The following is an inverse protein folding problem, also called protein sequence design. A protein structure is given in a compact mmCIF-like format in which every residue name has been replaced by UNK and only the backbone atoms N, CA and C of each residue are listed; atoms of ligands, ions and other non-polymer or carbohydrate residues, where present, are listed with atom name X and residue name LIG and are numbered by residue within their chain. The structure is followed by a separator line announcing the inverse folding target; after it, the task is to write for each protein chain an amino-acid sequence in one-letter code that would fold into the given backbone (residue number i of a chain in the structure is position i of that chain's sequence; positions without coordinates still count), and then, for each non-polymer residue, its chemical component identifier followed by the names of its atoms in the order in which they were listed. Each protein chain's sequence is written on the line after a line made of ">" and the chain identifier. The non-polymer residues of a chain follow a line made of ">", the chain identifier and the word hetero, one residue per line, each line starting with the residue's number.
data_IF_068714517648
#
_entry.id   IF_068714517648
#
_cell.length_a   1.000
_cell.length_b   1.000
_cell.length_c   1.000
_cell.angle_alpha   90.00
_cell.angle_beta   90.00
_cell.angle_gamma   90.00
#
_symmetry.space_group_name_H-M   'P 1'
#
loop_
_entity.id
_entity.type
_entity.pdbx_description
1 polymer ?
#
# COMPACT_ATOMS: atom_id res chain seq x y z
N UNK A 1 13.88 18.07 -11.35
CA UNK A 1 13.92 17.84 -9.80
C UNK A 1 15.52 17.10 -9.69
N UNK A 2 16.36 17.68 -8.76
CA UNK A 2 17.13 16.46 -8.94
C UNK A 2 17.52 15.08 -8.11
N UNK A 3 17.97 14.12 -8.74
CA UNK A 3 18.76 12.91 -7.48
C UNK A 3 19.46 13.51 -6.45
N UNK A 4 19.14 12.93 -5.43
CA UNK A 4 19.78 13.06 -4.57
C UNK A 4 20.48 11.95 -3.89
N UNK A 5 22.19 12.31 -3.15
CA UNK A 5 22.44 10.94 -2.68
C UNK A 5 21.87 10.74 -1.51
N UNK A 6 21.43 9.50 -1.10
CA UNK A 6 20.71 9.04 0.13
C UNK A 6 21.83 9.50 2.02
N UNK A 7 23.21 9.59 1.35
CA UNK A 7 23.89 9.34 2.56
C UNK A 7 24.50 10.81 2.90
N UNK A 8 25.15 11.66 1.39
CA UNK A 8 25.11 12.91 1.74
C UNK A 8 24.80 14.27 1.43
N UNK A 9 23.53 14.35 0.64
CA UNK A 9 22.14 15.11 0.02
C UNK A 9 22.89 15.51 -0.85
N UNK A 10 23.91 15.42 -1.64
CA UNK A 10 24.78 16.18 -2.80
C UNK A 10 24.13 16.09 -4.15
N UNK A 11 23.59 16.84 -4.95
CA UNK A 11 22.91 16.88 -6.16
C UNK A 11 24.19 16.58 -7.67
N UNK A 12 25.35 17.20 -6.91
CA UNK A 12 26.53 17.30 -8.26
C UNK A 12 26.95 16.01 -8.98
N UNK A 13 26.56 14.98 -8.72
CA UNK A 13 27.41 13.79 -9.11
C UNK A 13 26.32 12.72 -9.64
N UNK A 14 27.10 12.18 -10.07
CA UNK A 14 26.21 11.10 -10.90
C UNK A 14 25.85 9.74 -9.78
N UNK A 15 24.48 9.36 -9.72
CA UNK A 15 24.74 8.69 -8.94
C UNK A 15 23.88 6.86 -9.14
N UNK A 16 24.60 6.46 -8.14
CA UNK A 16 24.42 4.63 -8.80
C UNK A 16 23.21 3.70 -7.69
N UNK A 17 22.48 3.22 -8.14
CA UNK A 17 21.23 2.89 -7.46
C UNK A 17 21.74 1.80 -6.43
N UNK A 18 21.20 1.60 -5.31
CA UNK A 18 21.29 0.28 -4.47
C UNK A 18 20.85 -1.36 -5.43
N UNK A 19 22.04 -2.00 -5.91
CA UNK A 19 21.53 -2.75 -6.10
C UNK A 19 20.61 -3.73 -5.52
N UNK A 20 20.52 -3.84 -4.21
CA UNK A 20 19.70 -5.27 -4.07
C UNK A 20 18.10 -4.67 -4.04
N UNK A 21 17.91 -3.24 -3.31
CA UNK A 21 16.40 -2.55 -3.65
C UNK A 21 16.41 -2.06 -4.18
N UNK A 22 16.87 -1.08 -5.19
CA UNK A 22 17.10 -0.45 -6.41
C UNK A 22 16.35 1.06 -6.57
N UNK A 23 16.25 1.79 -4.98
CA UNK A 23 15.25 2.68 -4.30
C UNK A 23 16.04 3.43 -4.17
N UNK A 24 17.03 3.58 -3.49
CA UNK A 24 17.72 4.30 -2.97
C UNK A 24 19.05 4.76 -3.55
N UNK A 25 19.90 5.83 -3.51
CA UNK A 25 20.78 6.38 -4.54
C UNK A 25 22.01 6.93 -4.04
N UNK A 26 23.46 6.50 -4.20
CA UNK A 26 24.80 6.79 -3.94
C UNK A 26 25.57 7.44 -5.43
N UNK A 27 26.24 8.75 -4.42
CA UNK A 27 27.43 9.17 -5.23
C UNK A 27 27.98 8.51 -4.98
N UNK A 28 28.56 7.50 -3.94
CA UNK A 28 29.94 6.35 -3.92
C UNK A 28 29.67 5.12 -3.70
N UNK A 29 30.57 4.26 -3.49
CA UNK A 29 30.57 3.45 -2.89
C UNK A 29 30.44 3.36 -0.99
N UNK A 30 31.38 4.57 -0.29
CA UNK A 30 31.80 4.87 0.63
C UNK A 30 30.21 5.67 1.25
N UNK A 31 29.76 6.28 0.51
CA UNK A 31 28.55 6.99 0.74
C UNK A 31 27.35 5.73 1.08
N UNK A 32 27.23 5.02 -0.05
CA UNK A 32 26.89 3.11 0.25
C UNK A 32 26.90 2.46 1.98
N UNK A 33 28.44 2.25 1.47
CA UNK A 33 28.68 2.11 3.16
C UNK A 33 28.28 2.44 4.54
N UNK A 34 28.16 3.46 4.67
CA UNK A 34 27.65 4.89 5.47
C UNK A 34 26.09 5.05 5.90
N UNK A 35 25.24 4.67 4.76
CA UNK A 35 24.48 4.93 4.59
C UNK A 35 23.49 3.09 5.11
N UNK A 36 24.39 2.28 5.04
CA UNK A 36 23.95 0.77 5.32
C UNK A 36 24.14 0.65 6.26
N UNK A 37 25.10 1.34 7.34
CA UNK A 37 25.65 1.28 8.70
C UNK A 37 24.31 2.06 9.55
N UNK A 38 23.87 3.33 8.90
CA UNK A 38 23.17 4.30 9.27
C UNK A 38 21.15 4.10 9.03
N UNK A 39 21.02 2.49 8.92
CA UNK A 39 19.65 2.28 8.68
C UNK A 39 19.21 1.54 7.74
N UNK A 40 19.98 1.85 6.56
CA UNK A 40 19.50 1.07 4.76
C UNK A 40 19.58 -0.15 5.16
N UNK A 41 20.26 -0.61 5.76
CA UNK A 41 20.41 -2.14 6.53
C UNK A 41 19.09 -2.78 6.97
N UNK A 42 18.28 -1.84 7.64
CA UNK A 42 16.74 -2.44 7.95
C UNK A 42 16.08 -2.47 6.96
N UNK A 43 15.91 -1.54 6.23
CA UNK A 43 14.70 -1.19 5.52
C UNK A 43 15.01 -1.72 3.69
N UNK A 44 16.31 -1.82 3.46
CA UNK A 44 17.02 -2.30 2.06
C UNK A 44 15.82 -3.99 1.59
N UNK A 45 15.86 -4.86 2.77
CA UNK A 45 14.85 -5.95 2.89
C UNK A 45 13.42 -5.92 2.15
N UNK A 46 13.01 -4.41 3.04
CA UNK A 46 11.82 -4.25 2.91
C UNK A 46 11.09 -3.80 1.42
N UNK A 47 12.32 -2.81 1.11
CA UNK A 47 12.09 -2.03 -0.13
C UNK A 47 12.38 -3.27 -1.42
N UNK A 48 13.50 -4.29 -1.33
CA UNK A 48 13.49 -5.34 -2.30
C UNK A 48 12.19 -5.96 -2.28
N UNK A 49 11.17 -6.03 -1.55
CA UNK A 49 9.96 -6.90 -1.34
C UNK A 49 9.26 -5.94 -1.98
N UNK A 50 9.27 -4.92 -1.24
CA UNK A 50 8.45 -3.98 -2.46
C UNK A 50 8.67 -3.93 -3.53
N UNK A 51 10.04 -3.64 -3.92
CA UNK A 51 10.18 -3.58 -5.95
C UNK A 51 10.04 -4.90 -6.54
N UNK A 52 9.60 -5.92 -6.08
CA UNK A 52 9.70 -7.48 -6.32
C UNK A 52 7.34 -7.57 -6.43
N UNK A 53 7.37 -7.07 -5.85
CA UNK A 53 5.16 -6.46 -5.60
C UNK A 53 5.11 -5.95 -6.61
N UNK A 54 5.96 -4.86 -6.46
CA UNK A 54 5.39 -3.55 -7.90
C UNK A 54 6.22 -4.25 -8.99
N UNK A 55 7.05 -5.36 -9.85
CA UNK A 55 7.82 -5.66 -10.83
C UNK A 55 6.15 -6.64 -11.46
N UNK A 56 5.88 -7.35 -10.34
CA UNK A 56 4.76 -8.33 -10.37
C UNK A 56 3.51 -7.62 -10.52
N UNK A 57 3.38 -6.70 -9.80
CA UNK A 57 1.70 -6.33 -10.23
C UNK A 57 1.81 -5.27 -11.36
N UNK A 58 2.90 -4.20 -11.80
CA UNK A 58 2.90 -3.98 -13.15
C UNK A 58 3.14 -4.97 -14.31
N UNK A 59 3.61 -6.31 -14.12
CA UNK A 59 3.27 -7.02 -15.13
C UNK A 59 1.87 -7.75 -15.40
N UNK A 60 1.63 -8.04 -14.04
CA UNK A 60 0.05 -8.30 -14.38
C UNK A 60 -0.66 -7.30 -14.67
N UNK A 61 -0.93 -6.27 -14.53
CA UNK A 61 -1.49 -5.05 -15.09
C UNK A 61 -1.39 -5.09 -16.70
N UNK A 62 -0.13 -5.02 -17.10
CA UNK A 62 0.34 -5.04 -18.61
C UNK A 62 -0.06 -6.70 -19.16
N UNK A 63 -0.67 -7.48 -18.80
CA UNK A 63 -1.12 -9.12 -19.09
C UNK A 63 -2.32 -8.99 -19.01
N UNK A 64 -3.49 -7.59 -18.87
CA UNK A 64 -4.72 -7.84 -19.20
C UNK A 64 -5.27 -7.71 -20.26
N UNK A 65 -6.16 -8.46 -21.21
CA UNK A 65 -6.92 -7.55 -22.45
C UNK A 65 -7.06 -6.40 -22.15
N UNK A 66 -7.04 -5.65 -23.61
CA UNK A 66 -7.45 -4.45 -23.71
C UNK A 66 -8.76 -4.34 -23.40
N UNK A 67 -9.19 -5.18 -24.09
CA UNK A 67 -11.29 -4.76 -24.14
C UNK A 67 -11.74 -4.75 -22.38
N UNK A 68 -10.98 -6.19 -21.77
CA UNK A 68 -11.34 -6.01 -20.39
C UNK A 68 -10.89 -4.94 -19.27
N UNK A 69 -9.02 -4.38 -19.30
CA UNK A 69 -9.28 -2.87 -19.06
C UNK A 69 -10.21 -2.09 -19.60
N UNK A 70 -10.81 -1.45 -20.91
CA UNK A 70 -11.57 -0.82 -20.70
C UNK A 70 -12.89 -0.70 -20.58
N UNK A 71 -13.50 -2.18 -20.77
CA UNK A 71 -14.90 -2.05 -19.75
C UNK A 71 -14.45 -1.72 -18.42
N UNK A 72 -13.94 -2.51 -17.85
CA UNK A 72 -13.66 -2.45 -16.58
C UNK A 72 -13.59 -0.58 -15.74
N UNK A 73 -12.34 0.24 -16.96
CA UNK A 73 -12.08 1.73 -16.80
C UNK A 73 -13.41 2.38 -16.75
N UNK A 74 -14.54 2.33 -18.10
CA UNK A 74 -15.82 2.27 -17.98
C UNK A 74 -16.81 2.23 -17.11
N UNK A 75 -16.68 1.15 -16.46
CA UNK A 75 -17.48 0.27 -15.23
C UNK A 75 -16.99 0.97 -13.98
N UNK A 76 -15.72 1.28 -13.70
CA UNK A 76 -15.76 1.84 -12.03
C UNK A 76 -14.91 3.12 -12.36
N UNK A 77 -14.60 3.60 -13.37
CA UNK A 77 -14.04 5.39 -13.60
C UNK A 77 -12.41 5.49 -12.88
N UNK A 78 -12.39 4.37 -12.81
CA UNK A 78 -10.31 4.16 -11.79
C UNK A 78 -9.32 3.55 -13.49
N UNK A 79 -8.28 4.14 -13.39
CA UNK A 79 -7.44 4.00 -14.26
C UNK A 79 -6.28 2.66 -13.60
N UNK A 80 -5.82 1.74 -14.38
CA UNK A 80 -5.37 1.00 -13.41
C UNK A 80 -3.72 1.55 -12.55
N UNK A 81 -3.32 2.57 -13.14
CA UNK A 81 -2.31 3.26 -12.81
C UNK A 81 -2.60 3.99 -11.03
N UNK A 82 -4.32 4.02 -10.84
CA UNK A 82 -4.57 4.81 -9.76
C UNK A 82 -4.77 3.41 -9.13
N UNK A 83 -5.10 2.18 -8.98
CA UNK A 83 -5.57 0.57 -8.77
C UNK A 83 -4.43 0.00 -8.06
N UNK A 84 -2.99 0.76 -8.07
CA UNK A 84 -1.95 0.38 -8.05
C UNK A 84 -1.69 -0.02 -6.65
N UNK A 85 -1.31 -1.47 -5.85
CA UNK A 85 -1.54 -1.50 -4.35
C UNK A 85 0.29 -1.65 -3.94
N UNK A 86 1.45 -1.41 -5.01
CA UNK A 86 2.30 -1.32 -4.60
C UNK A 86 2.74 -0.36 -3.16
N UNK A 87 2.13 1.20 -3.42
CA UNK A 87 2.55 1.76 -2.42
C UNK A 87 1.51 1.68 -0.86
N UNK A 88 0.77 0.95 -0.91
CA UNK A 88 -0.26 0.41 0.58
C UNK A 88 0.76 -0.85 0.36
N UNK A 89 1.29 -2.03 0.15
CA UNK A 89 2.21 -2.97 0.88
C UNK A 89 3.66 -2.22 0.94
N UNK A 90 4.50 -1.16 0.36
CA UNK A 90 5.33 -0.18 0.93
C UNK A 90 4.92 0.15 2.59
N UNK A 91 4.01 0.62 2.74
CA UNK A 91 3.29 0.93 3.89
C UNK A 91 3.40 0.43 4.78
N UNK A 92 2.80 -1.09 4.48
CA UNK A 92 2.72 -2.75 5.26
C UNK A 92 4.18 -3.12 5.73
N UNK A 93 5.17 -2.90 4.52
CA UNK A 93 6.34 -3.62 5.04
C UNK A 93 7.06 -2.11 5.50
N UNK A 94 7.08 -1.31 5.82
CA UNK A 94 7.17 -0.19 6.59
C UNK A 94 7.05 -0.10 8.50
N UNK A 95 5.63 -1.40 8.46
CA UNK A 95 5.01 -1.34 9.74
C UNK A 95 4.13 0.07 10.25
N UNK A 96 3.50 0.84 8.93
CA UNK A 96 2.79 2.06 9.53
C UNK A 96 1.37 1.64 9.27
N UNK A 97 1.19 0.28 8.44
CA UNK A 97 -0.32 -0.57 8.80
C UNK A 97 -0.22 -1.65 8.71
N UNK A 98 -1.10 -2.05 9.91
CA UNK A 98 -1.30 -3.49 10.04
C UNK A 98 -2.16 -4.38 9.05
N UNK A 99 -2.40 -4.02 7.83
CA UNK A 99 -2.81 -4.97 6.95
C UNK A 99 -3.78 -3.85 5.79
N UNK A 100 -3.09 -4.07 4.52
CA UNK A 100 -3.82 -3.48 3.60
C UNK A 100 -4.98 -4.56 2.59
N UNK A 101 -6.31 -3.73 2.50
CA UNK A 101 -7.34 -4.42 1.84
C UNK A 101 -6.69 -4.25 -0.27
N UNK A 102 -6.91 -5.20 -0.48
CA UNK A 102 -7.11 -5.09 -1.93
C UNK A 102 -7.97 -5.15 -2.33
N UNK A 103 -8.67 -3.82 -2.12
CA UNK A 103 -9.94 -3.44 -2.67
C UNK A 103 -10.16 -2.95 -4.39
N UNK A 104 -11.01 -3.11 -4.80
CA UNK A 104 -11.33 -2.98 -5.77
C UNK A 104 -10.90 -3.51 -7.14
N UNK A 105 -10.44 -4.95 -6.61
CA UNK A 105 -10.12 -5.85 -7.53
C UNK A 105 -11.15 -6.62 -7.97
N UNK A 106 -11.90 -6.37 -9.31
CA UNK A 106 -12.99 -7.54 -9.44
C UNK A 106 -12.93 -8.77 -9.11
N UNK A 107 -13.64 -9.50 -8.95
CA UNK A 107 -14.01 -10.87 -8.53
C UNK A 107 -13.52 -12.16 -9.45
N UNK A 108 -13.65 -11.77 -10.45
CA UNK A 108 -12.53 -12.42 -12.05
C UNK A 108 -11.08 -12.36 -12.03
N UNK A 109 -10.88 -11.03 -10.97
CA UNK A 109 -9.82 -10.93 -11.53
C UNK A 109 -8.62 -11.46 -9.78
N UNK A 110 -8.93 -11.75 -8.97
CA UNK A 110 -8.61 -11.78 -7.83
C UNK A 110 -7.89 -13.10 -7.53
N UNK A 111 -8.01 -14.37 -7.90
CA UNK A 111 -7.19 -15.28 -8.27
C UNK A 111 -5.86 -15.45 -9.13
N UNK A 112 -6.13 -14.51 -9.90
CA UNK A 112 -4.73 -14.15 -10.92
C UNK A 112 -3.95 -13.09 -10.24
N UNK A 113 -4.89 -12.57 -9.44
CA UNK A 113 -3.93 -11.27 -8.83
C UNK A 113 -2.83 -11.89 -7.76
N UNK A 114 -3.61 -12.82 -7.05
CA UNK A 114 -2.94 -13.66 -5.77
C UNK A 114 -1.81 -14.62 -6.56
N UNK A 115 -2.16 -15.48 -7.80
CA UNK A 115 -1.40 -16.12 -7.80
C UNK A 115 -0.02 -15.58 -8.59
N UNK A 116 -0.55 -13.97 -9.08
CA UNK A 116 0.95 -13.87 -10.07
C UNK A 116 1.66 -12.37 -8.89
N UNK A 117 0.97 -12.25 -8.04
CA UNK A 117 1.35 -11.08 -7.57
C UNK A 117 1.68 -11.34 -6.11
N UNK A 118 1.43 -11.96 -5.53
CA UNK A 118 1.28 -12.74 -4.33
C UNK A 118 2.00 -14.00 -4.28
N UNK A 119 2.85 -14.68 -4.52
CA UNK A 119 3.33 -15.61 -5.10
C UNK A 119 3.04 -16.87 -4.53
N UNK A 120 1.35 -17.42 -4.10
CA UNK A 120 1.70 -18.50 -3.13
C UNK A 120 0.13 -18.86 -4.17
N UNK A 121 -0.07 -19.74 -3.48
CA UNK A 121 -1.12 -20.74 -4.42
C UNK A 121 -2.05 -20.84 -3.06
N UNK A 122 -3.47 -20.50 -3.69
CA UNK A 122 -4.44 -20.16 -2.86
C UNK A 122 -5.72 -20.25 -3.26
N UNK A 123 -6.52 -20.63 -2.85
CA UNK A 123 -8.27 -20.84 -2.70
C UNK A 123 -8.86 -19.35 -2.53
N UNK A 124 -9.19 -18.65 -3.40
CA UNK A 124 -9.67 -17.46 -2.40
C UNK A 124 -11.18 -16.97 -2.28
N UNK A 125 -11.91 -17.21 -0.87
CA UNK A 125 -13.21 -17.32 -0.93
C UNK A 125 -13.24 -15.51 -0.39
N UNK A 126 -13.92 -14.36 -0.77
CA UNK A 126 -13.76 -12.78 0.05
C UNK A 126 -12.83 -11.79 -0.70
N UNK A 127 -12.73 -11.21 0.07
CA UNK A 127 -11.59 -9.57 -0.34
C UNK A 127 -10.25 -10.25 0.34
N UNK A 128 -9.71 -9.68 -0.49
CA UNK A 128 -7.66 -10.23 -0.39
C UNK A 128 -7.39 -9.21 0.52
N UNK A 129 -7.08 -9.75 1.86
CA UNK A 129 -6.18 -8.75 2.43
C UNK A 129 -4.42 -9.43 2.93
N UNK A 130 -3.56 -8.42 2.75
CA UNK A 130 -2.45 -8.89 2.99
C UNK A 130 -2.07 -8.09 4.75
N UNK A 131 -1.70 -8.89 4.76
CA UNK A 131 -1.64 -8.58 6.83
C UNK A 131 0.26 -8.44 7.36
N UNK A 132 0.43 -7.75 7.95
CA UNK A 132 1.66 -7.93 9.03
C UNK A 132 1.70 -8.04 9.93
N UNK A 133 1.63 -9.29 10.26
CA UNK A 133 1.71 -10.10 11.49
C UNK A 133 2.81 -9.95 12.81
N UNK A 134 3.65 -8.81 12.18
CA UNK A 134 4.21 -8.42 13.08
C UNK A 134 4.15 -7.01 13.75
N UNK A 135 3.09 -6.36 13.03
CA UNK A 135 2.56 -5.12 13.32
C UNK A 135 1.86 -5.18 14.48
N UNK A 136 1.87 -4.16 15.81
CA UNK A 136 1.68 -4.46 17.27
C UNK A 136 0.16 -4.43 17.10
N UNK A 137 -1.19 -3.72 16.57
CA UNK A 137 -2.06 -3.67 16.41
C UNK A 137 -2.76 -4.60 15.29
N UNK A 138 -1.76 -5.74 14.83
CA UNK A 138 -2.52 -6.55 13.86
C UNK A 138 -3.48 -7.30 14.56
N UNK A 139 -3.27 -8.49 16.19
CA UNK A 139 -4.24 -8.83 16.61
C UNK A 139 -5.60 -8.11 16.91
N UNK A 140 -5.96 -7.10 16.56
CA UNK A 140 -7.21 -5.97 17.19
C UNK A 140 -7.36 -5.94 15.31
N UNK A 141 -6.61 -5.64 14.68
CA UNK A 141 -7.11 -5.29 13.16
C UNK A 141 -8.27 -6.60 12.77
N UNK A 142 -7.13 -7.75 13.21
CA UNK A 142 -7.48 -9.19 12.36
C UNK A 142 -8.90 -9.53 13.46
N UNK A 143 -9.24 -9.45 14.43
CA UNK A 143 -10.91 -9.78 15.53
C UNK A 143 -11.67 -8.54 14.65
N UNK A 144 -11.58 -7.72 14.77
CA UNK A 144 -12.19 -6.59 14.23
C UNK A 144 -12.70 -6.58 12.71
N UNK A 145 -11.34 -6.86 11.72
CA UNK A 145 -12.07 -7.41 10.09
C UNK A 145 -12.13 -8.68 10.16
N UNK A 146 -12.53 -9.59 11.49
CA UNK A 146 -12.67 -11.17 11.54
C UNK A 146 -11.81 -11.73 10.01
N UNK A 147 -10.36 -11.42 9.84
CA UNK A 147 -10.09 -11.81 9.09
C UNK A 147 -9.82 -13.61 9.27
N UNK A 148 -9.73 -13.89 8.40
CA UNK A 148 -8.93 -15.58 8.20
C UNK A 148 -8.02 -15.92 7.25
N UNK A 149 -7.06 -16.52 7.96
CA UNK A 149 -6.00 -16.66 7.20
C UNK A 149 -6.39 -17.98 5.95
N UNK A 150 -5.99 -17.31 4.84
CA UNK A 150 -5.29 -18.53 3.92
C UNK A 150 -4.75 -19.72 3.86
N UNK A 151 -4.61 -20.56 3.93
CA UNK A 151 -4.31 -21.88 3.99
C UNK A 151 -4.03 -22.34 2.80
N UNK A 152 -3.46 -23.06 2.09
CA UNK A 152 -2.70 -24.21 0.97
C UNK A 152 -3.57 -24.86 1.82
N UNK A 153 -4.49 -25.71 0.41
CA UNK A 153 -5.46 -27.04 0.40
C UNK A 153 -4.02 -28.32 -0.40
N UNK A 154 -3.44 -28.03 0.60
CA UNK A 154 -2.39 -29.51 0.43
C UNK A 154 -2.96 -30.89 0.67
N UNK A 155 -4.24 -31.30 -0.44
CA UNK A 155 -4.66 -32.75 -0.54
C UNK A 155 -4.90 -33.10 0.98
N UNK A 156 -5.91 -32.86 1.40
CA UNK A 156 -6.77 -33.34 2.59
C UNK A 156 -7.99 -33.10 2.44
N UNK A 157 -8.51 -34.26 2.83
CA UNK A 157 -10.34 -34.08 2.92
C UNK A 157 -10.67 -32.96 3.91
N UNK A 158 -11.35 -32.20 2.88
CA UNK A 158 -12.35 -31.18 3.40
C UNK A 158 -13.18 -31.23 4.61
N UNK A 159 -12.66 -30.50 5.94
CA UNK A 159 -13.04 -30.45 7.00
C UNK A 159 -13.36 -29.00 6.71
N UNK A 160 -14.92 -29.14 6.66
CA UNK A 160 -15.94 -27.83 6.82
C UNK A 160 -15.56 -27.80 8.11
N UNK A 161 -15.16 -26.75 8.79
CA UNK A 161 -15.19 -26.14 9.91
C UNK A 161 -16.30 -24.99 10.00
N UNK A 162 -17.59 -26.04 10.69
CA UNK A 162 -18.88 -25.47 10.45
C UNK A 162 -18.54 -23.81 11.53
N UNK A 163 -18.63 -22.65 10.69
CA UNK A 163 -18.51 -21.75 11.42
C UNK A 163 -20.02 -21.34 12.65
N UNK A 164 -19.42 -21.01 14.00
CA UNK A 164 -20.90 -20.92 14.81
C UNK A 164 -21.82 -20.06 14.06
N UNK A 165 -23.18 -20.33 13.95
CA UNK A 165 -24.10 -19.65 12.91
C UNK A 165 -25.09 -18.72 14.09
N UNK A 166 -24.42 -18.19 15.70
CA UNK A 166 -24.54 -17.54 16.49
C UNK A 166 -23.97 -16.18 16.24
N UNK A 167 -22.83 -15.86 16.12
CA UNK A 167 -22.43 -14.50 16.13
C UNK A 167 -23.27 -13.85 14.93
N UNK A 168 -23.97 -12.81 15.32
CA UNK A 168 -24.53 -12.24 15.02
C UNK A 168 -23.80 -10.99 14.31
N UNK A 169 -24.20 -11.10 12.60
CA UNK A 169 -23.26 -10.22 11.58
C UNK A 169 -23.36 -8.63 11.89
N UNK A 170 -22.38 -8.07 12.82
CA UNK A 170 -21.96 -7.08 13.02
C UNK A 170 -21.15 -6.51 11.89
N UNK A 171 -21.69 -5.74 11.16
CA UNK A 171 -21.52 -4.41 10.13
C UNK A 171 -20.35 -3.85 10.63
N UNK A 172 -19.07 -4.03 10.07
CA UNK A 172 -17.79 -3.18 10.62
C UNK A 172 -18.15 -1.55 10.23
N UNK A 173 -18.03 -1.24 11.46
CA UNK A 173 -18.32 0.68 10.86
C UNK A 173 -17.01 1.18 10.36
N UNK A 174 -17.26 2.04 9.11
CA UNK A 174 -16.43 2.72 8.76
C UNK A 174 -15.03 3.25 9.70
N UNK A 175 -15.71 3.86 10.75
CA UNK A 175 -14.30 4.42 12.03
C UNK A 175 -13.28 3.24 12.06
N UNK A 176 -14.04 2.22 12.56
CA UNK A 176 -13.22 0.88 12.32
C UNK A 176 -12.72 0.29 11.31
N UNK A 177 -12.87 0.75 10.12
CA UNK A 177 -12.07 0.61 9.03
C UNK A 177 -11.21 1.38 8.94
N UNK A 178 -11.27 2.80 9.18
CA UNK A 178 -10.14 3.68 8.71
C UNK A 178 -8.93 3.58 10.09
N UNK A 179 -9.41 2.42 11.24
CA UNK A 179 -8.42 2.33 12.00
C UNK A 179 -7.22 1.35 11.49
N UNK A 180 -8.45 0.26 11.29
CA UNK A 180 -7.99 -0.97 10.81
C UNK A 180 -6.71 -0.62 9.21
N UNK A 181 -7.28 0.40 8.58
CA UNK A 181 -6.59 0.64 7.11
C UNK A 181 -5.62 1.74 7.57
N UNK A 182 -5.11 2.30 8.68
CA UNK A 182 -4.91 3.32 8.64
C UNK A 182 -4.87 4.84 8.22
N UNK A 183 -6.02 4.65 8.12
CA UNK A 183 -6.41 5.91 7.30
C UNK A 183 -7.25 7.43 7.87
N UNK A 184 -5.87 8.69 7.42
CA UNK A 184 -6.12 9.52 7.97
C UNK A 184 -7.42 10.65 8.98
N UNK A 185 -8.45 9.68 8.19
CA UNK A 185 -9.44 10.60 8.38
C UNK A 185 -11.01 9.05 8.10
N UNK A 186 -12.24 8.92 8.89
CA UNK A 186 -13.10 8.40 8.66
C UNK A 186 -14.14 8.72 7.69
N UNK A 187 -14.61 8.52 6.74
CA UNK A 187 -15.61 8.69 5.61
C UNK A 187 -16.99 9.66 6.30
N UNK A 188 -17.08 8.20 7.50
CA UNK A 188 -18.37 8.68 8.37
C UNK A 188 -18.14 10.28 8.83
N UNK A 189 -17.05 10.67 9.33
CA UNK A 189 -16.71 11.75 9.93
C UNK A 189 -17.10 12.78 8.62
N UNK A 190 -17.28 12.64 7.34
CA UNK A 190 -17.48 13.70 6.70
C UNK A 190 -18.63 14.20 6.31
N UNK A 191 -19.12 15.30 6.02
CA UNK A 191 -20.12 15.81 5.65
C UNK A 191 -20.43 16.36 4.13
N UNK A 192 -21.36 15.26 3.37
CA UNK A 192 -21.84 15.48 2.07
C UNK A 192 -22.09 16.81 1.45
N UNK A 193 -22.12 18.03 2.35
CA UNK A 193 -22.62 19.04 1.88
C UNK A 193 -21.08 19.96 1.69
N UNK A 194 -20.24 19.49 2.45
CA UNK A 194 -18.91 20.39 2.46
C UNK A 194 -17.81 19.96 1.43
N UNK A 195 -17.16 20.92 0.95
CA UNK A 195 -16.06 20.86 -0.27
C UNK A 195 -15.27 19.34 0.12
N UNK A 196 -14.96 18.11 -0.87
CA UNK A 196 -14.06 17.80 -0.42
C UNK A 196 -12.46 17.69 -1.41
N UNK A 197 -11.93 16.73 -0.75
CA UNK A 197 -10.77 17.18 -1.75
C UNK A 197 -9.95 15.33 -1.71
N UNK A 198 -9.45 15.23 -2.20
CA UNK A 198 -8.65 14.13 -2.57
C UNK A 198 -7.26 14.33 -2.29
N UNK A 199 -6.61 13.58 -1.12
CA UNK A 199 -5.45 13.32 -0.94
C UNK A 199 -4.69 12.57 -1.78
N UNK A 200 -3.30 12.70 -2.11
CA UNK A 200 -2.50 11.80 -2.68
C UNK A 200 -1.29 12.08 -2.21
N UNK A 201 -0.53 10.54 -1.98
CA UNK A 201 0.62 10.38 -1.44
C UNK A 201 1.68 10.04 -2.53
N UNK A 202 2.59 10.91 -2.82
CA UNK A 202 3.49 10.00 -3.95
C UNK A 202 4.99 10.21 -3.80
N UNK A 203 5.26 8.94 -4.78
CA UNK A 203 6.83 9.14 -4.74
C UNK A 203 7.38 9.43 -5.65
N UNK A 204 8.63 10.76 -4.93
CA UNK A 204 9.73 11.10 -6.78
C UNK A 204 10.60 9.87 -6.69
N UNK A 205 10.61 9.99 -8.50
CA UNK A 205 11.23 9.25 -8.89
C UNK A 205 12.03 9.98 -9.90
N UNK A 206 13.09 10.66 -10.04
CA UNK A 206 13.67 11.20 -11.31
C UNK A 206 12.71 12.59 -11.35
N UNK A 207 11.96 12.08 -12.71
CA UNK A 207 11.13 13.52 -12.68
C UNK A 207 9.81 12.75 -13.32
N UNK A 208 9.33 11.15 -12.63
CA UNK A 208 8.17 10.81 -12.36
C UNK A 208 7.85 10.93 -10.73
N UNK A 209 6.45 11.06 -10.44
CA UNK A 209 5.37 10.95 -9.70
C UNK A 209 4.40 9.80 -9.62
N UNK A 210 5.15 8.83 -8.62
CA UNK A 210 4.10 7.97 -8.69
C UNK A 210 2.99 7.96 -7.23
N UNK A 211 2.01 7.47 -7.73
CA UNK A 211 0.84 7.32 -6.67
C UNK A 211 1.17 6.43 -5.57
N UNK A 212 1.23 6.47 -4.47
CA UNK A 212 1.52 5.78 -3.36
C UNK A 212 0.17 4.69 -2.78
N UNK A 213 -0.78 6.29 -2.47
CA UNK A 213 -2.10 6.31 -2.17
C UNK A 213 -2.58 7.43 -1.87
N UNK A 214 -4.43 6.92 -2.02
CA UNK A 214 -4.89 8.42 -2.02
C UNK A 214 -5.98 8.21 -0.88
N UNK A 215 -6.60 9.44 -0.36
CA UNK A 215 -7.68 9.07 0.87
C UNK A 215 -8.61 10.29 0.38
N UNK A 216 -10.20 10.26 0.32
CA UNK A 216 -10.84 11.56 0.69
C UNK A 216 -10.87 11.58 1.65
N UNK A 217 -10.91 13.33 2.20
CA UNK A 217 -11.18 14.00 3.03
C UNK A 217 -11.98 15.37 2.74
N UNK A 218 -13.02 16.09 4.14
CA UNK A 218 -13.50 17.07 4.18
C UNK A 218 -11.64 18.69 3.92
N UNK A 219 -12.22 19.41 2.93
CA UNK A 219 -11.24 20.84 3.14
C UNK A 219 -11.81 21.75 4.41
N UNK A 220 -11.60 20.99 5.51
CA UNK A 220 -11.80 21.10 7.13
C UNK A 220 -10.27 21.31 7.88
N UNK A 221 -10.27 22.48 8.18
CA UNK A 221 -9.12 22.82 9.46
C UNK A 221 -8.32 21.42 10.09
N UNK A 222 -9.40 20.50 11.08
CA UNK A 222 -9.19 19.48 11.49
C UNK A 222 -8.83 18.01 10.36
N UNK A 223 -9.56 17.93 9.54
CA UNK A 223 -9.15 16.81 8.21
C UNK A 223 -7.68 17.48 7.90
N UNK A 224 -7.52 18.83 7.87
CA UNK A 224 -6.00 19.36 6.97
C UNK A 224 -4.90 18.63 8.26
N UNK A 225 -5.40 19.20 9.06
CA UNK A 225 -4.42 18.52 10.36
C UNK A 225 -4.07 17.34 10.71
N UNK A 226 -4.93 16.22 10.30
CA UNK A 226 -4.69 14.89 10.10
C UNK A 226 -4.44 14.22 9.22
N UNK A 227 -4.34 14.68 8.01
CA UNK A 227 -3.46 14.41 7.30
C UNK A 227 -2.67 14.70 6.69
N UNK A 228 -1.96 16.16 7.36
CA UNK A 228 -0.70 16.13 7.77
C UNK A 228 0.32 15.57 8.30
N UNK A 229 -0.68 15.40 9.83
CA UNK A 229 0.37 14.42 10.86
C UNK A 229 0.53 13.03 10.25
N UNK A 230 -0.08 12.50 9.40
CA UNK A 230 -0.51 11.13 8.97
C UNK A 230 0.58 11.17 8.35
N UNK A 231 0.82 12.32 7.27
CA UNK A 231 1.50 12.14 6.41
C UNK A 231 3.16 12.21 6.70
N UNK A 232 3.41 13.17 7.84
CA UNK A 232 4.72 13.13 8.34
C UNK A 232 5.05 11.93 8.87
N UNK A 233 4.07 11.09 9.99
CA UNK A 233 4.31 9.94 10.15
C UNK A 233 4.89 8.83 9.05
N UNK A 234 4.70 8.65 7.76
CA UNK A 234 4.69 8.30 6.84
C UNK A 234 6.14 8.31 6.19
N UNK A 235 6.49 9.85 5.76
CA UNK A 235 7.18 10.32 5.30
C UNK A 235 8.94 9.84 6.34
N UNK A 236 8.26 9.91 7.73
CA UNK A 236 9.68 9.61 9.07
C UNK A 236 9.86 8.41 8.75
N UNK A 237 8.83 7.31 8.54
CA UNK A 237 8.62 5.81 7.91
C UNK A 237 9.23 5.46 7.30
N UNK A 238 9.73 6.08 5.86
CA UNK A 238 9.58 5.72 4.89
C UNK A 238 11.48 5.89 4.47
N UNK A 239 12.21 5.67 5.26
CA UNK A 239 13.99 4.88 4.92
C UNK A 239 14.49 6.18 4.32
N UNK A 240 13.80 7.12 4.01
CA UNK A 240 14.77 8.17 3.21
C UNK A 240 13.91 8.42 1.57
N UNK A 241 12.84 7.84 1.51
CA UNK A 241 11.78 7.80 0.38
C UNK A 241 11.94 9.41 0.17
N UNK A 242 11.24 10.10 -0.76
CA UNK A 242 10.94 11.17 -1.17
C UNK A 242 9.31 10.93 -1.29
N UNK A 243 9.17 11.12 -0.12
CA UNK A 243 7.33 11.34 -0.63
C UNK A 243 7.00 12.86 -0.36
N UNK A 244 6.03 12.75 -1.20
CA UNK A 244 5.05 14.28 -1.38
C UNK A 244 3.83 14.31 -1.26
N UNK A 245 3.24 15.06 -0.27
CA UNK A 245 1.21 14.88 0.19
C UNK A 245 1.16 16.15 -1.26
N UNK A 246 0.10 15.91 -1.99
CA UNK A 246 -0.93 16.66 -2.82
C UNK A 246 -2.18 16.82 -2.52
N UNK A 247 -2.98 17.59 -2.61
CA UNK A 247 -4.49 17.65 -2.56
C UNK A 247 -5.06 18.45 -3.43
N UNK A 248 -6.21 17.65 -3.93
CA UNK A 248 -6.74 18.16 -5.49
C UNK A 248 -8.43 18.14 -4.80
N UNK A 249 -8.77 19.14 -5.46
CA UNK A 249 -10.25 19.69 -5.27
C UNK A 249 -11.27 18.40 -6.11
N UNK A 250 -12.33 17.87 -5.34
CA UNK A 250 -12.59 17.06 -6.13
C UNK A 250 -14.85 17.06 -6.16
#
# INVERSE_FOLDING_TARGET
>A
MVNVCSACQSTDKALSRCSQCKWTAYCSKTCQRDHWKNGHRLTCGKLRVCQRFRDLEMRWWKSRPADELQAFVVRFGLQPESMSFFGEVLFLLCSLKPCVLLSNLPPTWRQSFASDVTPAEYELTGDLVLANTLHPEFAAAQRTLRLAAVTLHATAGVQVATVDTTSASRLVQEQELAWALDYPVALSECNEEAPMVEVGYFLEEGKQRVLLTSYCAMAAALHTHRVQQHFQRYRASSGGLRLVLQTSQI
#
